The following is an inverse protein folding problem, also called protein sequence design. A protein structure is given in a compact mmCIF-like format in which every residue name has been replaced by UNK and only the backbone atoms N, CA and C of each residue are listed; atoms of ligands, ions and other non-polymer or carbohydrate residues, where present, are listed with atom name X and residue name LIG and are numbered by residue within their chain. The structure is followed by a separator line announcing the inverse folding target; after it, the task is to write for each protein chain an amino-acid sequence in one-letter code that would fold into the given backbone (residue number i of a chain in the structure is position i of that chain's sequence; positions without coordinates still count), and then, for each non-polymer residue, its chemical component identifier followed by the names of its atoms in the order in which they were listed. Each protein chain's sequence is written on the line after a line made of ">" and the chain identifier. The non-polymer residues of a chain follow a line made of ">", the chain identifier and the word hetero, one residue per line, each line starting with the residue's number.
data_IF_773787449382
#
_entry.id   IF_773787449382
#
_cell.length_a   1.000
_cell.length_b   1.000
_cell.length_c   1.000
_cell.angle_alpha   90.00
_cell.angle_beta   90.00
_cell.angle_gamma   90.00
#
_symmetry.space_group_name_H-M   'P 1'
#
loop_
_entity.id
_entity.type
_entity.pdbx_description
1 polymer ?
#
# COMPACT_ATOMS: atom_id res chain seq x y z
N UNK A 1 3.51 -38.35 -41.45
CA UNK A 1 4.59 -37.14 -40.36
C UNK A 1 3.69 -36.88 -39.43
N UNK A 2 3.59 -37.25 -37.89
CA UNK A 2 2.39 -37.32 -37.28
C UNK A 2 2.35 -35.76 -36.62
N UNK A 3 0.73 -35.54 -36.55
CA UNK A 3 -0.08 -33.96 -36.14
C UNK A 3 1.03 -34.35 -34.54
N UNK A 4 1.47 -35.18 -33.81
CA UNK A 4 1.94 -35.18 -32.56
C UNK A 4 3.37 -34.45 -32.99
N UNK A 5 4.52 -34.70 -33.44
CA UNK A 5 5.42 -33.89 -33.68
C UNK A 5 5.76 -32.53 -34.28
N UNK A 6 4.25 -32.34 -34.54
CA UNK A 6 4.29 -30.60 -35.14
C UNK A 6 4.04 -30.20 -33.88
N UNK A 7 3.03 -30.80 -32.85
CA UNK A 7 2.56 -30.01 -31.71
C UNK A 7 3.53 -30.01 -30.81
N UNK A 8 4.75 -31.02 -30.62
CA UNK A 8 5.76 -31.04 -30.09
C UNK A 8 7.10 -29.54 -30.06
N UNK A 9 7.49 -29.79 -31.42
CA UNK A 9 8.01 -28.42 -31.82
C UNK A 9 7.69 -27.12 -31.81
N UNK A 10 5.89 -27.10 -31.94
CA UNK A 10 5.81 -25.73 -31.63
C UNK A 10 5.72 -25.22 -29.93
N UNK A 11 5.73 -25.86 -29.14
CA UNK A 11 5.79 -26.27 -27.59
C UNK A 11 7.09 -25.70 -27.12
N UNK A 12 8.20 -26.30 -27.79
CA UNK A 12 9.58 -25.76 -27.17
C UNK A 12 10.10 -24.23 -27.95
N UNK A 13 9.57 -23.93 -29.00
CA UNK A 13 9.68 -22.39 -29.34
C UNK A 13 9.26 -21.31 -28.32
N UNK A 14 8.17 -21.69 -27.57
CA UNK A 14 7.45 -20.87 -27.27
C UNK A 14 8.10 -20.70 -25.66
N UNK A 15 8.92 -21.89 -24.96
CA UNK A 15 9.60 -22.14 -24.03
C UNK A 15 10.76 -20.70 -23.95
N UNK A 16 11.60 -20.45 -24.91
CA UNK A 16 12.91 -19.83 -24.82
C UNK A 16 12.74 -18.68 -24.78
N UNK A 17 11.48 -17.61 -24.54
CA UNK A 17 10.88 -16.29 -24.23
C UNK A 17 11.77 -16.01 -22.83
N UNK A 18 11.51 -16.86 -21.98
CA UNK A 18 11.84 -16.00 -20.23
C UNK A 18 10.43 -15.32 -19.67
N UNK A 19 9.46 -15.63 -20.50
CA UNK A 19 8.35 -15.05 -19.80
C UNK A 19 7.46 -15.75 -19.63
N UNK A 20 7.05 -15.69 -18.39
CA UNK A 20 5.81 -16.56 -17.16
C UNK A 20 4.89 -16.27 -18.79
N UNK A 21 4.31 -17.94 -18.28
CA UNK A 21 3.04 -18.00 -19.33
C UNK A 21 1.88 -18.03 -18.17
N UNK A 22 0.96 -17.54 -18.56
CA UNK A 22 0.00 -16.97 -17.52
C UNK A 22 -0.59 -18.41 -16.91
N UNK A 23 -0.91 -17.95 -15.41
CA UNK A 23 -0.97 -19.68 -14.60
C UNK A 23 -2.58 -19.61 -14.85
N UNK A 24 -3.77 -18.96 -15.49
CA UNK A 24 -4.59 -19.28 -15.55
C UNK A 24 -5.24 -19.86 -16.70
N UNK A 25 -4.22 -20.04 -17.76
CA UNK A 25 -4.77 -20.90 -19.19
C UNK A 25 -4.65 -22.28 -18.79
N UNK A 26 -3.90 -22.83 -18.01
CA UNK A 26 -3.71 -24.10 -17.15
C UNK A 26 -4.71 -24.92 -16.60
N UNK A 27 -5.57 -23.62 -15.79
CA UNK A 27 -6.85 -24.11 -15.21
C UNK A 27 -8.04 -24.73 -16.37
N UNK A 28 -8.24 -23.95 -16.57
CA UNK A 28 -9.39 -23.59 -17.42
C UNK A 28 -9.28 -25.58 -18.69
N UNK A 29 -8.02 -25.63 -19.44
CA UNK A 29 -8.14 -26.84 -20.06
C UNK A 29 -8.25 -27.92 -18.58
N UNK A 30 -7.91 -27.60 -17.53
CA UNK A 30 -8.00 -28.93 -16.70
C UNK A 30 -9.77 -28.73 -16.39
N UNK A 31 -10.32 -28.08 -16.24
CA UNK A 31 -11.82 -27.92 -15.45
C UNK A 31 -12.85 -28.67 -16.45
N UNK A 32 -12.86 -28.53 -17.82
CA UNK A 32 -13.45 -28.67 -18.99
C UNK A 32 -13.10 -30.26 -18.74
N UNK A 33 -12.21 -31.44 -18.62
CA UNK A 33 -11.80 -32.56 -18.78
C UNK A 33 -12.47 -33.33 -17.08
N UNK A 34 -12.56 -32.16 -16.48
CA UNK A 34 -13.49 -33.52 -14.88
C UNK A 34 -14.73 -33.41 -15.21
N UNK A 35 -15.75 -33.06 -15.59
CA UNK A 35 -16.78 -33.20 -15.95
C UNK A 35 -18.04 -34.38 -16.82
N UNK A 36 -16.90 -34.98 -17.34
CA UNK A 36 -17.41 -36.30 -17.79
C UNK A 36 -17.29 -37.38 -17.85
N UNK A 37 -16.22 -37.34 -16.58
CA UNK A 37 -16.05 -38.52 -15.59
C UNK A 37 -16.03 -39.04 -14.28
N UNK A 38 -16.77 -38.92 -13.81
CA UNK A 38 -17.01 -38.83 -12.23
C UNK A 38 -18.40 -40.23 -11.84
N UNK A 39 -17.36 -41.49 -11.94
CA UNK A 39 -18.46 -42.43 -11.00
C UNK A 39 -17.28 -43.63 -10.05
N UNK A 40 -16.67 -44.01 -11.21
CA UNK A 40 -15.42 -45.14 -10.76
C UNK A 40 -13.92 -44.83 -10.96
N UNK A 41 -13.34 -43.52 -10.91
CA UNK A 41 -12.32 -42.41 -10.65
C UNK A 41 -11.22 -42.12 -9.58
N UNK A 42 -12.22 -42.50 -8.26
CA UNK A 42 -11.87 -41.59 -6.92
C UNK A 42 -10.43 -42.19 -6.10
N UNK A 43 -9.90 -43.21 -6.73
CA UNK A 43 -8.72 -43.87 -6.04
C UNK A 43 -7.52 -43.66 -7.13
N UNK A 44 -7.73 -43.93 -8.32
CA UNK A 44 -6.68 -43.11 -9.26
C UNK A 44 -6.13 -41.75 -9.45
N UNK A 45 -7.38 -41.04 -8.59
CA UNK A 45 -6.96 -39.19 -9.19
C UNK A 45 -6.08 -38.70 -7.73
N UNK A 46 -5.38 -39.43 -6.50
CA UNK A 46 -5.04 -39.27 -5.52
C UNK A 46 -3.52 -39.11 -5.75
N UNK A 47 -3.02 -40.49 -6.13
CA UNK A 47 -1.62 -40.92 -6.85
C UNK A 47 -0.71 -39.92 -7.91
N UNK A 48 -2.04 -39.67 -8.68
CA UNK A 48 -1.66 -38.48 -9.63
C UNK A 48 -1.63 -36.87 -9.28
N UNK A 49 -2.64 -36.78 -8.32
CA UNK A 49 -2.91 -35.44 -7.74
C UNK A 49 -1.42 -35.13 -7.17
N UNK A 50 -0.74 -36.54 -6.00
CA UNK A 50 0.49 -36.15 -4.84
C UNK A 50 1.61 -36.25 -6.34
N UNK A 51 1.52 -36.85 -7.70
CA UNK A 51 2.66 -36.54 -8.83
C UNK A 51 2.84 -35.02 -9.10
N UNK A 52 1.35 -34.89 -9.36
CA UNK A 52 1.63 -33.44 -9.96
C UNK A 52 2.23 -32.35 -9.08
N UNK A 53 1.82 -32.46 -7.69
CA UNK A 53 2.03 -31.61 -6.53
C UNK A 53 3.75 -31.09 -6.46
N UNK A 54 4.06 -32.92 -6.30
CA UNK A 54 5.57 -32.82 -6.00
C UNK A 54 6.26 -32.03 -7.16
N UNK A 55 5.66 -32.50 -8.59
CA UNK A 55 6.32 -31.96 -9.28
C UNK A 55 6.63 -30.34 -9.55
N UNK A 56 5.24 -29.94 -9.43
CA UNK A 56 5.08 -28.62 -8.88
C UNK A 56 6.14 -27.99 -8.11
N UNK A 57 6.41 -28.83 -6.89
CA UNK A 57 7.31 -28.01 -5.56
C UNK A 57 8.43 -28.43 -6.55
N UNK A 58 9.35 -29.50 -7.02
CA UNK A 58 10.35 -29.32 -7.36
C UNK A 58 10.78 -28.44 -8.68
N UNK A 59 10.14 -28.16 -9.46
CA UNK A 59 9.87 -26.94 -10.30
C UNK A 59 9.85 -25.93 -9.71
N UNK A 60 9.45 -25.33 -8.48
CA UNK A 60 9.31 -24.15 -7.88
C UNK A 60 11.11 -24.04 -6.80
N UNK A 61 11.11 -25.52 -6.62
CA UNK A 61 12.62 -25.60 -5.35
C UNK A 61 13.64 -25.55 -6.63
N UNK A 62 13.21 -25.89 -7.91
CA UNK A 62 14.70 -25.71 -9.10
C UNK A 62 14.40 -23.86 -9.48
N UNK A 63 13.32 -23.38 -9.47
CA UNK A 63 13.75 -22.01 -9.95
C UNK A 63 13.75 -21.08 -8.59
N UNK A 64 14.49 -21.71 -7.51
CA UNK A 64 14.57 -20.82 -6.40
C UNK A 64 16.18 -21.07 -6.31
N UNK A 65 16.55 -21.94 -6.70
CA UNK A 65 17.83 -22.36 -7.08
C UNK A 65 18.37 -21.43 -8.30
N UNK A 66 18.11 -21.56 -9.34
CA UNK A 66 18.46 -20.68 -10.15
C UNK A 66 18.60 -19.19 -9.88
N UNK A 67 17.47 -19.09 -9.31
CA UNK A 67 17.60 -17.44 -8.85
C UNK A 67 18.18 -16.81 -7.86
N UNK A 68 18.89 -18.04 -7.15
CA UNK A 68 19.96 -17.75 -6.10
C UNK A 68 21.22 -17.81 -6.43
N UNK A 69 21.21 -18.54 -8.10
CA UNK A 69 22.51 -18.30 -9.10
C UNK A 69 22.59 -17.08 -9.38
N UNK A 70 21.76 -16.13 -9.88
CA UNK A 70 21.59 -14.85 -10.31
C UNK A 70 22.50 -13.99 -9.66
N UNK A 71 23.73 -13.11 -10.03
CA UNK A 71 24.23 -12.31 -9.40
C UNK A 71 22.87 -11.51 -8.63
N UNK A 72 23.26 -10.94 -7.23
CA UNK A 72 22.49 -9.93 -6.68
C UNK A 72 21.34 -9.12 -7.40
N UNK A 73 22.33 -8.00 -8.27
CA UNK A 73 21.95 -6.76 -9.26
C UNK A 73 20.53 -7.42 -10.39
N UNK A 74 20.73 -8.54 -10.89
CA UNK A 74 19.81 -9.30 -11.76
C UNK A 74 19.09 -10.13 -10.42
N UNK A 75 18.85 -10.28 -9.68
CA UNK A 75 17.85 -11.39 -8.62
C UNK A 75 16.67 -9.40 -8.55
N UNK A 76 15.63 -10.01 -8.05
CA UNK A 76 14.31 -9.28 -7.98
C UNK A 76 14.55 -9.09 -6.40
N UNK A 77 14.62 -7.64 -6.24
CA UNK A 77 15.04 -7.62 -4.59
C UNK A 77 13.74 -6.38 -4.43
N UNK A 78 13.12 -6.06 -3.63
CA UNK A 78 12.41 -5.44 -3.07
C UNK A 78 12.81 -3.92 -2.89
N UNK A 79 14.29 -4.15 -2.28
CA UNK A 79 15.22 -2.65 -2.11
C UNK A 79 15.33 -1.42 -3.39
N UNK A 80 15.12 -1.67 -4.18
CA UNK A 80 15.00 -1.00 -5.17
C UNK A 80 13.69 -0.46 -5.82
N UNK A 81 12.83 -0.90 -4.78
CA UNK A 81 11.39 -0.03 -5.01
C UNK A 81 11.21 0.88 -3.84
N UNK A 82 12.36 0.81 -2.39
CA UNK A 82 12.15 1.54 -1.19
C UNK A 82 12.73 2.86 -2.03
N UNK A 83 13.71 2.99 -2.53
CA UNK A 83 13.44 4.98 -3.09
C UNK A 83 12.39 5.20 -3.63
N UNK A 84 11.85 4.30 -4.21
CA UNK A 84 10.63 5.26 -5.28
C UNK A 84 9.68 5.39 -3.91
N UNK A 85 9.15 4.57 -3.52
CA UNK A 85 8.11 4.40 -2.72
C UNK A 85 8.33 5.83 -1.88
N UNK A 86 9.43 5.72 -1.08
CA UNK A 86 9.72 6.75 0.00
C UNK A 86 9.71 8.53 -1.57
N UNK A 87 10.37 8.09 -2.71
CA UNK A 87 10.23 9.23 -3.13
C UNK A 87 9.09 9.77 -3.48
N UNK A 88 7.69 8.82 -3.83
CA UNK A 88 6.66 9.18 -4.10
C UNK A 88 5.87 9.50 -3.08
N UNK A 89 5.88 8.91 -1.64
CA UNK A 89 5.53 9.44 -0.41
C UNK A 89 5.90 10.97 -0.37
N UNK A 90 7.37 11.32 -0.42
CA UNK A 90 7.37 12.61 -0.52
C UNK A 90 6.66 13.79 -1.44
N UNK A 91 6.75 13.05 -2.45
CA UNK A 91 6.06 14.26 -3.36
C UNK A 91 4.47 14.32 -3.37
N UNK A 92 3.81 12.95 -2.95
CA UNK A 92 2.66 13.00 -2.38
C UNK A 92 2.53 13.88 -1.54
N UNK A 93 2.92 14.13 -0.46
CA UNK A 93 2.97 14.76 0.24
C UNK A 93 2.85 16.47 0.90
N UNK A 94 3.89 16.65 0.11
CA UNK A 94 4.09 17.86 -0.52
C UNK A 94 3.31 18.47 -1.52
N UNK A 95 2.83 17.57 -2.42
CA UNK A 95 2.13 18.10 -3.20
C UNK A 95 0.27 17.99 -2.60
N UNK A 96 -0.21 17.24 -2.00
CA UNK A 96 -1.61 16.78 -1.67
C UNK A 96 -2.05 18.22 -0.95
N UNK A 97 -0.94 18.63 0.48
CA UNK A 97 -1.98 19.89 0.78
C UNK A 97 -1.48 21.11 0.23
N UNK A 98 -0.37 20.94 -0.71
CA UNK A 98 -0.60 22.72 -1.85
C UNK A 98 -1.67 22.73 -2.75
N UNK A 99 -2.27 21.07 -3.00
CA UNK A 99 -3.26 20.96 -4.12
C UNK A 99 -4.43 21.32 -3.19
N UNK A 100 -4.81 21.33 -1.83
CA UNK A 100 -5.83 21.26 -1.00
C UNK A 100 -5.83 22.74 -1.05
N UNK A 101 -4.61 23.49 -0.83
CA UNK A 101 -4.86 25.06 -0.42
C UNK A 101 -5.25 25.83 -1.63
N UNK A 102 -4.87 25.16 -2.72
CA UNK A 102 -5.42 26.11 -3.90
C UNK A 102 -6.69 25.54 -4.15
N UNK A 103 -7.12 24.37 -3.71
CA UNK A 103 -8.98 24.16 -4.48
C UNK A 103 -9.66 24.91 -3.31
N UNK A 104 -9.32 25.34 -2.04
CA UNK A 104 -9.72 25.95 -1.06
C UNK A 104 -10.18 27.24 -1.71
N UNK A 105 -8.98 27.54 -1.84
CA UNK A 105 -8.82 29.10 -2.56
C UNK A 105 -9.64 29.34 -3.97
N UNK A 106 -9.49 28.50 -4.98
CA UNK A 106 -10.13 28.61 -6.51
C UNK A 106 -11.77 28.54 -6.24
N UNK A 107 -12.39 27.78 -5.75
CA UNK A 107 -13.65 27.06 -5.03
C UNK A 107 -14.00 28.57 -4.16
N UNK A 108 -13.30 29.20 -3.76
CA UNK A 108 -13.66 30.08 -2.23
C UNK A 108 -13.66 31.75 -3.72
N UNK A 109 -13.03 31.51 -4.05
CA UNK A 109 -13.41 32.95 -5.40
C UNK A 109 -13.93 32.56 -6.52
N UNK A 110 -14.49 31.38 -6.95
CA UNK A 110 -15.12 31.03 -8.07
C UNK A 110 -16.96 31.40 -6.92
N UNK A 111 -16.67 31.02 -6.02
CA UNK A 111 -18.23 31.09 -5.25
C UNK A 111 -18.08 32.48 -4.67
N UNK A 112 -17.37 33.51 -4.22
CA UNK A 112 -17.51 34.83 -4.10
C UNK A 112 -17.72 35.49 -5.53
N UNK A 113 -16.84 35.09 -6.65
CA UNK A 113 -17.53 36.06 -8.12
C UNK A 113 -18.78 35.48 -8.34
N UNK A 114 -19.57 34.24 -8.24
CA UNK A 114 -20.72 33.73 -8.57
C UNK A 114 -22.06 34.91 -7.12
N UNK A 115 -21.75 35.44 -6.46
CA UNK A 115 -22.47 35.72 -5.05
C UNK A 115 -22.20 36.70 -4.97
N UNK A 116 -22.26 37.71 -5.17
CA UNK A 116 -22.04 39.82 -5.33
C UNK A 116 -22.59 40.10 -3.94
N UNK A 117 -23.62 39.44 -3.94
CA UNK A 117 -24.31 40.15 -2.41
C UNK A 117 -23.61 39.78 -0.99
N UNK A 118 -23.14 38.74 -0.87
CA UNK A 118 -21.99 38.36 -0.18
C UNK A 118 -20.83 39.61 0.31
N UNK A 119 -20.16 40.14 -0.94
CA UNK A 119 -19.39 41.16 -0.45
C UNK A 119 -19.94 42.50 0.16
N UNK A 120 -21.40 42.34 -0.43
CA UNK A 120 -21.73 43.97 0.05
C UNK A 120 -22.26 43.87 1.86
N UNK A 121 -22.46 42.81 1.98
CA UNK A 121 -22.18 42.42 3.69
C UNK A 121 -21.31 42.90 4.22
N UNK A 122 -19.68 42.91 3.87
CA UNK A 122 -18.31 42.57 3.98
C UNK A 122 -17.61 44.37 4.08
N UNK A 123 -17.80 44.56 3.01
CA UNK A 123 -18.12 46.12 3.17
C UNK A 123 -19.19 47.21 4.00
N UNK A 124 -19.90 46.84 4.27
CA UNK A 124 -20.84 47.36 5.30
C UNK A 124 -20.83 47.45 7.02
N UNK A 125 -19.58 45.74 6.95
CA UNK A 125 -19.64 45.68 8.68
C UNK A 125 -17.79 46.21 8.86
N UNK A 126 -17.24 46.37 7.77
CA UNK A 126 -15.70 46.49 7.81
C UNK A 126 -15.70 48.36 8.27
N UNK A 127 -16.38 49.00 7.53
CA UNK A 127 -16.63 50.27 8.33
C UNK A 127 -16.92 50.84 9.81
N UNK A 128 -17.43 49.69 10.71
CA UNK A 128 -17.43 49.34 11.95
C UNK A 128 -16.71 48.94 12.47
N UNK A 129 -16.21 48.09 11.89
CA UNK A 129 -14.87 47.37 12.40
C UNK A 129 -13.16 47.85 12.20
N UNK A 130 -13.35 48.84 11.48
CA UNK A 130 -11.70 49.94 11.25
C UNK A 130 -11.38 50.11 12.88
N UNK A 131 -12.22 51.04 13.18
CA UNK A 131 -11.60 51.19 14.60
C UNK A 131 -10.98 50.28 15.82
N UNK A 132 -11.35 49.13 15.58
CA UNK A 132 -10.90 48.10 17.02
C UNK A 132 -9.94 47.39 16.49
N UNK A 133 -9.10 46.95 15.86
CA UNK A 133 -8.14 45.78 15.15
C UNK A 133 -7.19 45.72 14.19
N UNK A 134 -6.06 46.05 14.14
CA UNK A 134 -4.62 45.53 13.65
C UNK A 134 -4.56 43.56 13.36
N UNK A 135 -5.73 43.23 13.94
CA UNK A 135 -5.44 41.31 13.66
C UNK A 135 -5.86 41.75 12.13
N UNK A 136 -4.81 40.08 11.79
CA UNK A 136 -4.61 39.91 10.52
C UNK A 136 -5.85 40.22 9.48
N UNK A 137 -5.75 40.01 8.22
CA UNK A 137 -6.94 39.88 7.21
C UNK A 137 -7.51 38.76 7.30
N UNK A 138 -8.88 38.71 8.05
CA UNK A 138 -9.24 37.65 8.39
C UNK A 138 -10.14 37.32 7.05
N UNK A 139 -9.43 35.70 6.69
CA UNK A 139 -9.48 35.07 5.39
C UNK A 139 -10.78 34.80 4.73
N UNK A 140 -11.88 35.44 4.01
CA UNK A 140 -13.18 35.52 4.16
C UNK A 140 -13.66 33.90 3.38
N UNK A 141 -12.45 33.05 2.73
CA UNK A 141 -12.35 31.52 2.51
C UNK A 141 -12.46 30.71 3.54
N UNK A 142 -12.08 31.37 4.86
CA UNK A 142 -12.62 30.49 5.81
C UNK A 142 -13.70 30.26 6.61
N UNK A 143 -15.05 30.90 6.28
CA UNK A 143 -16.11 30.75 6.83
C UNK A 143 -16.60 29.51 6.98
N UNK A 144 -17.32 28.68 7.60
CA UNK A 144 -17.90 27.57 8.26
C UNK A 144 -18.48 27.48 6.74
N UNK A 145 -19.59 28.01 6.02
CA UNK A 145 -19.82 27.58 4.94
C UNK A 145 -19.17 26.87 3.54
N UNK A 146 -17.96 28.16 3.50
CA UNK A 146 -17.40 27.86 2.54
C UNK A 146 -16.78 26.23 2.68
N UNK A 147 -16.40 26.34 3.84
CA UNK A 147 -15.63 24.85 4.45
C UNK A 147 -16.20 23.53 4.03
N UNK A 148 -17.60 24.33 4.41
CA UNK A 148 -19.10 22.59 4.33
C UNK A 148 -18.99 22.34 2.54
N UNK A 149 -19.13 23.57 1.58
CA UNK A 149 -19.14 23.48 0.34
C UNK A 149 -17.74 23.22 -0.39
N UNK A 150 -16.40 23.31 0.23
CA UNK A 150 -15.20 22.55 -0.29
C UNK A 150 -15.30 21.28 0.01
N UNK A 151 -15.36 20.22 1.17
CA UNK A 151 -15.62 19.34 1.53
C UNK A 151 -17.07 18.06 0.66
N UNK A 152 -17.89 19.09 0.57
CA UNK A 152 -19.16 18.51 -0.32
C UNK A 152 -18.58 18.07 -1.85
N UNK A 153 -18.06 18.72 -2.29
CA UNK A 153 -17.17 19.02 -3.83
C UNK A 153 -15.84 17.93 -3.48
N UNK A 154 -14.74 17.82 -2.47
CA UNK A 154 -14.35 16.86 -2.80
C UNK A 154 -14.59 15.79 -2.31
N UNK A 155 -16.15 15.23 -1.09
CA UNK A 155 -16.32 13.79 -1.29
C UNK A 155 -16.76 13.26 -2.52
N UNK A 156 -17.21 14.22 -3.07
CA UNK A 156 -17.52 13.92 -4.61
C UNK A 156 -16.79 13.43 -5.63
N UNK A 157 -16.05 14.16 -5.65
CA UNK A 157 -14.21 13.92 -6.18
C UNK A 157 -13.78 12.84 -5.57
N UNK A 158 -13.77 12.10 -4.97
CA UNK A 158 -13.31 10.84 -3.89
C UNK A 158 -14.22 9.67 -4.53
N UNK A 159 -15.64 10.26 -3.87
CA UNK A 159 -16.59 8.91 -4.60
C UNK A 159 -16.25 8.66 -5.89
N UNK A 160 -15.81 9.61 -6.94
CA UNK A 160 -16.41 9.11 -8.18
C UNK A 160 -14.51 8.39 -8.43
N UNK A 161 -13.70 9.23 -7.95
CA UNK A 161 -12.17 8.16 -8.33
C UNK A 161 -12.49 7.10 -7.33
N UNK A 162 -12.88 6.96 -6.19
CA UNK A 162 -12.97 5.34 -5.81
C UNK A 162 -13.58 4.49 -6.34
N UNK A 163 -14.96 4.74 -6.91
CA UNK A 163 -15.90 3.82 -8.02
C UNK A 163 -14.94 3.52 -9.32
N UNK A 164 -14.65 4.49 -9.52
CA UNK A 164 -13.32 4.08 -11.12
C UNK A 164 -12.45 3.27 -11.01
N UNK A 165 -11.77 3.55 -9.69
CA UNK A 165 -10.39 3.11 -9.04
C UNK A 165 -10.96 1.49 -9.13
N UNK A 166 -12.05 1.17 -8.67
CA UNK A 166 -12.61 0.05 -8.21
C UNK A 166 -12.57 -0.97 -9.28
N UNK A 167 -13.45 0.07 -10.43
CA UNK A 167 -13.52 -1.08 -11.94
C UNK A 167 -12.18 -1.09 -12.87
N UNK A 168 -11.26 -0.26 -12.78
CA UNK A 168 -9.86 -0.34 -13.42
C UNK A 168 -8.75 -0.83 -12.85
N UNK A 169 -8.67 -1.14 -11.16
CA UNK A 169 -7.32 -1.75 -10.60
C UNK A 169 -7.83 -3.14 -10.78
N UNK A 170 -8.53 -4.17 -11.26
CA UNK A 170 -8.56 -5.32 -11.24
C UNK A 170 -7.62 -5.28 -12.86
N UNK A 171 -8.07 -4.98 -13.74
CA UNK A 171 -7.44 -4.75 -14.89
C UNK A 171 -6.05 -4.33 -14.97
N UNK A 172 -5.58 -3.03 -14.14
CA UNK A 172 -4.49 -3.13 -13.78
C UNK A 172 -3.25 -4.08 -13.49
N UNK A 173 -4.10 -4.78 -11.95
CA UNK A 173 -3.73 -6.37 -11.52
C UNK A 173 -2.93 -7.08 -12.36
N UNK A 174 -4.66 -7.44 -13.53
CA UNK A 174 -4.03 -8.37 -15.03
C UNK A 174 -2.80 -8.55 -15.65
N UNK A 175 -2.69 -6.42 -16.18
CA UNK A 175 -1.60 -6.42 -16.79
C UNK A 175 -0.43 -6.69 -16.22
N UNK A 176 -0.58 -6.24 -15.05
CA UNK A 176 1.17 -6.00 -14.70
C UNK A 176 1.78 -7.90 -14.19
N UNK A 177 0.69 -8.92 -14.15
CA UNK A 177 0.79 -10.16 -14.68
C UNK A 177 1.49 -10.70 -15.71
N UNK A 178 0.86 -9.77 -17.10
CA UNK A 178 1.66 -9.92 -18.30
C UNK A 178 2.56 -9.55 -18.63
N UNK A 179 2.62 -8.54 -18.50
CA UNK A 179 3.51 -7.32 -18.60
C UNK A 179 4.75 -6.80 -17.95
N UNK A 180 4.59 -7.43 -16.39
CA UNK A 180 5.64 -7.84 -15.52
C UNK A 180 5.20 -6.23 -14.81
N UNK A 181 5.59 -6.27 -13.44
CA UNK A 181 5.24 -5.21 -12.47
C UNK A 181 6.61 -3.85 -12.43
N UNK A 182 7.29 -3.82 -13.37
CA UNK A 182 8.38 -3.12 -13.31
C UNK A 182 7.60 -1.91 -14.78
N UNK A 183 6.78 -2.29 -15.68
CA UNK A 183 5.90 -1.39 -15.98
C UNK A 183 4.67 -0.78 -15.46
N UNK A 184 3.66 -1.82 -14.32
CA UNK A 184 2.87 -1.23 -13.85
C UNK A 184 3.74 -0.10 -12.52
N UNK A 185 4.60 -0.37 -12.20
CA UNK A 185 5.12 0.48 -11.37
C UNK A 185 5.81 2.39 -12.67
N UNK A 186 5.95 2.06 -13.10
CA UNK A 186 6.43 3.44 -14.29
C UNK A 186 5.03 3.83 -14.63
N UNK A 187 4.19 2.85 -15.20
CA UNK A 187 2.96 3.62 -14.99
C UNK A 187 2.01 4.19 -14.42
N UNK A 188 2.37 3.79 -12.80
CA UNK A 188 1.70 4.24 -11.74
C UNK A 188 2.18 5.61 -11.25
N UNK A 189 3.65 6.16 -11.83
CA UNK A 189 4.75 7.17 -11.31
C UNK A 189 4.31 7.82 -12.36
N UNK A 190 4.07 7.83 -13.97
CA UNK A 190 3.68 8.17 -14.64
C UNK A 190 2.18 9.17 -14.59
N UNK A 191 1.14 8.55 -14.24
CA UNK A 191 -0.31 8.69 -13.99
C UNK A 191 0.09 9.29 -12.69
N UNK A 192 0.82 9.64 -11.63
CA UNK A 192 1.08 10.39 -10.73
C UNK A 192 1.69 11.76 -10.85
N UNK A 193 2.25 11.89 -11.87
CA UNK A 193 2.97 12.88 -12.56
C UNK A 193 2.45 13.92 -13.61
N UNK A 194 1.33 12.65 -13.96
CA UNK A 194 -0.20 13.53 -15.03
C UNK A 194 -1.17 14.02 -14.06
N UNK A 195 -0.97 13.62 -12.92
CA UNK A 195 -2.33 13.87 -11.72
C UNK A 195 -1.82 15.76 -11.01
N UNK A 196 -0.58 15.33 -11.29
CA UNK A 196 0.17 16.85 -10.64
C UNK A 196 0.12 17.57 -11.27
N UNK A 197 0.59 17.39 -12.82
CA UNK A 197 0.30 18.10 -13.82
C UNK A 197 -1.09 18.78 -14.15
N UNK A 198 -2.09 17.97 -14.02
CA UNK A 198 -3.32 18.55 -14.14
C UNK A 198 -4.30 18.86 -13.13
N UNK A 199 -3.65 19.20 -11.66
CA UNK A 199 -3.86 19.57 -10.77
C UNK A 199 -3.47 21.10 -10.71
N UNK A 200 -1.81 21.14 -11.35
CA UNK A 200 -1.01 22.78 -11.43
C UNK A 200 -1.99 23.25 -12.90
N UNK A 201 -2.22 22.72 -13.96
CA UNK A 201 -2.98 23.15 -14.83
C UNK A 201 -4.30 23.59 -14.07
N UNK A 202 -5.39 23.16 -13.42
CA UNK A 202 -6.60 23.71 -13.00
C UNK A 202 -6.32 24.57 -12.36
N UNK A 203 -5.20 24.88 -11.17
CA UNK A 203 -5.12 25.97 -10.57
C UNK A 203 -4.65 27.03 -11.76
N UNK A 204 -4.04 26.95 -12.63
CA UNK A 204 -3.36 28.08 -13.20
C UNK A 204 -4.04 28.32 -13.96
N UNK A 205 -5.41 27.78 -14.69
CA UNK A 205 -6.36 28.27 -15.53
C UNK A 205 -7.88 28.19 -15.05
N UNK A 206 -7.84 28.24 -13.29
CA UNK A 206 -9.14 28.34 -12.83
C UNK A 206 -10.31 29.41 -13.14
N UNK A 207 -9.52 30.67 -14.01
CA UNK A 207 -10.19 32.06 -13.85
C UNK A 207 -11.16 31.43 -15.05
N UNK A 208 -10.57 30.47 -15.97
CA UNK A 208 -11.90 30.28 -17.21
C UNK A 208 -12.66 28.84 -17.04
N UNK A 209 -12.21 27.96 -16.57
CA UNK A 209 -13.02 26.26 -16.47
C UNK A 209 -13.53 26.13 -15.13
N UNK A 210 -12.90 27.34 -14.25
CA UNK A 210 -13.86 27.32 -12.81
C UNK A 210 -13.01 25.78 -11.66
N UNK A 211 -14.61 25.97 -10.77
CA UNK A 211 -13.87 24.28 -10.30
C UNK A 211 -14.15 22.67 -10.86
N UNK A 212 -15.11 22.98 -11.95
CA UNK A 212 -15.20 21.94 -12.96
C UNK A 212 -13.99 21.36 -13.43
N UNK A 213 -12.79 21.91 -13.51
CA UNK A 213 -11.20 21.09 -14.09
C UNK A 213 -10.85 19.66 -12.78
N UNK A 214 -11.27 20.02 -11.64
CA UNK A 214 -11.36 19.23 -10.87
C UNK A 214 -11.98 18.19 -10.84
N UNK A 215 -13.01 18.08 -11.60
CA UNK A 215 -13.38 16.46 -12.01
C UNK A 215 -12.63 15.97 -13.24
N UNK A 216 -11.66 16.72 -13.78
CA UNK A 216 -10.60 15.98 -14.82
C UNK A 216 -9.76 15.21 -14.25
N UNK A 217 -9.09 16.08 -13.00
CA UNK A 217 -8.59 15.39 -12.25
C UNK A 217 -9.30 13.89 -11.49
N UNK A 218 -9.83 13.85 -11.07
CA UNK A 218 -11.09 12.67 -10.72
C UNK A 218 -11.16 11.68 -12.04
N UNK A 219 -11.35 11.97 -13.08
CA UNK A 219 -11.40 11.25 -14.54
C UNK A 219 -9.68 10.75 -14.71
N UNK A 220 -8.82 11.52 -14.77
CA UNK A 220 -7.44 10.95 -14.30
C UNK A 220 -7.16 10.24 -13.86
N UNK A 221 -7.35 10.25 -12.41
CA UNK A 221 -7.35 9.36 -11.62
C UNK A 221 -7.88 8.01 -12.03
N UNK A 222 -8.66 7.79 -12.67
CA UNK A 222 -9.10 6.57 -13.31
C UNK A 222 -8.88 5.98 -14.09
N UNK A 223 -8.09 6.70 -15.65
CA UNK A 223 -7.62 6.16 -16.60
C UNK A 223 -6.12 6.22 -16.25
N UNK A 224 -5.24 6.54 -15.79
CA UNK A 224 -4.14 5.98 -15.15
C UNK A 224 -4.28 6.03 -13.86
N UNK A 225 -4.12 4.95 -13.15
CA UNK A 225 -4.30 4.89 -11.86
C UNK A 225 -3.12 4.92 -11.32
N UNK A 226 -2.71 6.06 -10.84
CA UNK A 226 -1.71 7.02 -10.18
C UNK A 226 -0.69 5.87 -9.04
N UNK A 227 -0.77 6.82 -7.96
CA UNK A 227 -0.07 6.18 -6.21
C UNK A 227 -0.63 4.72 -6.08
N UNK A 228 -2.40 4.41 -6.70
CA UNK A 228 -3.32 3.60 -6.53
C UNK A 228 -3.10 2.26 -6.79
N UNK A 229 -1.87 2.17 -8.10
CA UNK A 229 -1.38 0.99 -8.94
C UNK A 229 -0.09 0.93 -7.82
N UNK A 230 0.32 1.52 -7.57
CA UNK A 230 1.33 1.39 -7.27
C UNK A 230 1.74 0.94 -6.07
N UNK A 231 0.38 0.62 -5.33
CA UNK A 231 0.24 -0.19 -3.62
C UNK A 231 0.39 -1.66 -4.18
N UNK A 232 -0.89 -1.98 -4.84
CA UNK A 232 -0.74 -3.64 -5.70
C UNK A 232 0.53 -3.93 -6.31
N UNK A 233 1.24 -3.20 -7.10
CA UNK A 233 2.13 -3.45 -7.67
C UNK A 233 3.38 -3.92 -6.58
N UNK A 234 3.63 -2.64 -5.58
CA UNK A 234 4.73 -3.11 -4.31
C UNK A 234 4.09 -4.34 -3.67
N UNK A 235 2.68 -4.15 -3.23
CA UNK A 235 2.04 -5.82 -2.83
C UNK A 235 2.51 -7.06 -3.62
N UNK A 236 2.00 -6.78 -4.55
CA UNK A 236 2.38 -8.21 -5.25
C UNK A 236 3.56 -8.58 -5.59
N UNK A 237 4.79 -7.38 -5.53
CA UNK A 237 6.28 -7.21 -5.58
C UNK A 237 6.64 -8.14 -4.31
N UNK A 238 6.45 -7.32 -3.42
CA UNK A 238 6.61 -7.92 -2.06
C UNK A 238 5.89 -9.15 -1.63
N UNK A 239 4.83 -10.09 -2.76
CA UNK A 239 4.35 -10.58 -2.40
C UNK A 239 4.44 -12.12 -2.66
N UNK A 240 4.85 -12.24 -0.84
CA UNK A 240 4.48 -12.93 0.29
C UNK A 240 3.70 -12.08 1.38
N UNK A 241 3.07 -11.23 1.28
CA UNK A 241 2.86 -9.85 2.36
C UNK A 241 1.40 -9.11 1.37
N UNK A 242 0.18 -10.05 1.65
CA UNK A 242 -0.78 -9.64 1.04
C UNK A 242 -1.62 -9.03 1.91
N UNK A 243 -2.64 -8.21 1.34
CA UNK A 243 -3.63 -6.87 1.68
C UNK A 243 -3.81 -6.27 3.09
N UNK A 244 -3.61 -4.73 3.25
CA UNK A 244 -4.41 -4.37 3.74
C UNK A 244 -4.02 -2.42 3.52
N UNK A 245 -3.38 -2.05 2.70
CA UNK A 245 -3.06 -0.78 2.91
C UNK A 245 -3.90 0.47 2.51
N UNK A 246 -5.63 0.35 2.04
CA UNK A 246 -6.57 0.96 1.82
C UNK A 246 -7.18 1.63 2.71
N UNK A 247 -6.86 0.80 4.54
CA UNK A 247 -7.66 1.41 5.63
C UNK A 247 -6.80 2.49 6.14
N UNK A 248 -5.67 2.50 5.83
CA UNK A 248 -4.77 3.63 6.82
C UNK A 248 -5.03 5.35 6.36
N UNK A 249 -5.06 5.09 5.16
CA UNK A 249 -5.41 6.40 4.58
C UNK A 249 -6.41 7.57 4.76
N UNK A 250 -7.76 6.72 4.70
CA UNK A 250 -8.59 6.88 5.33
C UNK A 250 -9.06 7.48 6.82
N UNK A 251 -7.55 7.06 7.40
CA UNK A 251 -7.96 7.76 9.00
C UNK A 251 -7.41 8.57 8.95
N UNK A 252 -6.04 9.10 8.47
CA UNK A 252 -5.44 10.48 8.80
C UNK A 252 -6.49 11.55 8.58
N UNK A 253 -7.13 11.04 7.15
CA UNK A 253 -7.75 12.53 6.75
C UNK A 253 -9.12 12.81 7.60
N UNK A 254 -9.35 12.08 8.48
CA UNK A 254 -10.49 12.20 9.85
C UNK A 254 -9.83 12.67 10.79
N UNK A 255 -8.49 12.49 11.06
CA UNK A 255 -7.61 13.32 12.11
C UNK A 255 -7.82 14.44 12.10
N UNK A 256 -7.06 15.06 10.33
CA UNK A 256 -7.04 15.99 9.59
C UNK A 256 -8.17 16.72 10.01
N UNK A 257 -9.48 16.40 9.65
CA UNK A 257 -10.38 16.90 10.02
C UNK A 257 -11.12 17.43 11.38
N UNK A 258 -11.13 16.64 12.36
CA UNK A 258 -10.84 16.45 13.65
C UNK A 258 -10.05 18.09 14.35
N UNK A 259 -9.08 18.09 13.90
CA UNK A 259 -7.73 18.98 14.29
C UNK A 259 -8.32 19.99 13.57
N UNK A 260 -8.33 20.46 12.34
CA UNK A 260 -8.37 21.47 11.89
C UNK A 260 -9.98 22.00 12.60
N UNK A 261 -10.86 20.98 12.80
CA UNK A 261 -12.16 22.22 13.64
C UNK A 261 -11.82 22.48 15.75
N UNK A 262 -11.37 21.17 15.85
CA UNK A 262 -10.70 21.72 17.64
C UNK A 262 -9.67 22.59 17.30
N UNK A 263 -8.69 23.04 17.23
CA UNK A 263 -8.04 23.42 17.15
C UNK A 263 -7.44 24.88 16.07
N UNK A 264 -8.33 25.31 15.66
CA UNK A 264 -8.84 25.87 14.57
C UNK A 264 -7.51 26.60 13.66
N UNK A 265 -6.82 25.09 13.16
CA UNK A 265 -5.65 25.15 12.48
C UNK A 265 -5.63 25.74 11.03
N UNK A 266 -4.73 26.60 10.69
CA UNK A 266 -4.17 27.18 9.35
C UNK A 266 -3.95 26.03 9.11
N UNK A 267 -3.90 26.25 7.25
CA UNK A 267 -3.22 25.38 6.29
C UNK A 267 -2.14 25.37 6.71
N UNK A 268 -1.04 26.33 6.94
CA UNK A 268 0.58 26.15 7.00
C UNK A 268 0.51 25.23 8.30
N UNK A 269 -0.27 25.07 9.68
CA UNK A 269 0.28 24.28 10.47
C UNK A 269 -0.16 22.67 10.25
N UNK A 270 -1.48 22.74 9.55
CA UNK A 270 -1.61 20.92 8.65
C UNK A 270 -0.48 20.61 7.75
N UNK A 271 0.14 21.34 7.10
CA UNK A 271 1.31 21.25 5.75
C UNK A 271 2.16 20.69 7.23
N UNK A 272 2.55 21.20 8.01
CA UNK A 272 4.00 21.40 9.04
C UNK A 272 3.63 19.72 9.68
N UNK A 273 2.28 19.56 10.03
CA UNK A 273 2.14 18.80 10.92
C UNK A 273 2.02 17.11 9.67
N UNK A 274 1.47 17.31 8.47
CA UNK A 274 1.71 16.14 7.62
C UNK A 274 3.29 16.46 7.34
N UNK A 275 3.98 17.15 7.21
CA UNK A 275 5.53 16.46 6.55
C UNK A 275 6.08 16.33 7.98
N UNK A 276 5.98 15.96 9.00
CA UNK A 276 6.28 15.66 10.48
C UNK A 276 6.26 14.48 10.47
N UNK A 277 4.82 14.19 10.64
CA UNK A 277 4.38 12.55 10.30
C UNK A 277 4.90 11.71 9.26
N UNK A 278 5.04 12.23 8.06
CA UNK A 278 5.66 11.72 7.01
C UNK A 278 7.49 11.26 7.39
N UNK A 279 7.75 12.74 8.14
CA UNK A 279 8.96 12.03 8.47
C UNK A 279 8.97 11.20 9.74
N UNK A 280 8.63 11.07 10.61
CA UNK A 280 8.70 9.97 11.80
C UNK A 280 8.58 8.91 10.81
N UNK A 281 7.55 8.62 9.97
CA UNK A 281 7.20 7.37 9.11
C UNK A 281 8.97 6.73 8.58
N UNK A 282 9.22 7.86 8.20
CA UNK A 282 10.42 7.68 7.44
C UNK A 282 11.74 7.47 8.12
N UNK A 283 11.86 7.89 9.26
CA UNK A 283 12.87 7.72 10.44
C UNK A 283 12.45 6.11 11.18
N UNK A 284 10.95 5.96 11.16
CA UNK A 284 10.50 4.55 11.58
C UNK A 284 10.67 3.24 10.79
N UNK A 285 10.34 3.56 9.72
CA UNK A 285 10.65 2.61 8.57
C UNK A 285 12.19 2.44 8.54
N UNK A 286 12.89 3.52 8.01
CA UNK A 286 14.46 3.31 7.37
C UNK A 286 15.15 3.08 8.91
N UNK A 287 14.89 3.37 9.95
CA UNK A 287 15.73 3.43 10.93
C UNK A 287 15.14 2.19 12.07
N UNK A 288 14.21 2.87 13.00
CA UNK A 288 13.42 2.14 13.74
C UNK A 288 13.16 0.67 13.55
N UNK A 289 12.63 0.75 12.47
CA UNK A 289 12.06 -1.18 12.19
C UNK A 289 13.49 -1.80 12.08
N UNK A 290 14.39 -1.62 11.34
CA UNK A 290 15.35 -2.51 11.35
C UNK A 290 16.39 -2.34 13.00
N UNK A 291 16.40 -1.69 13.75
CA UNK A 291 16.80 -2.22 14.89
C UNK A 291 16.11 -2.84 15.56
N UNK A 292 14.77 -2.57 15.43
CA UNK A 292 13.96 -3.43 16.64
C UNK A 292 13.65 -5.15 15.99
N UNK A 293 13.78 -4.94 14.82
CA UNK A 293 14.13 -6.78 14.25
C UNK A 293 15.29 -7.12 14.67
N UNK A 294 16.49 -6.29 14.92
CA UNK A 294 17.94 -7.15 15.02
C UNK A 294 17.31 -6.73 16.92
N UNK A 295 17.13 -6.05 17.87
CA UNK A 295 16.99 -6.16 18.90
C UNK A 295 15.62 -7.47 19.62
N UNK A 296 14.92 -7.95 18.77
CA UNK A 296 13.93 -8.75 19.01
C UNK A 296 14.75 -10.09 18.73
N UNK A 297 15.78 -10.25 17.82
CA UNK A 297 16.31 -11.12 17.70
C UNK A 297 17.28 -11.47 18.91
N UNK A 298 17.66 -10.64 18.97
CA UNK A 298 18.57 -10.62 20.26
C UNK A 298 18.34 -10.99 21.74
N UNK A 299 17.26 -10.49 21.77
CA UNK A 299 16.45 -10.94 23.05
C UNK A 299 15.95 -12.52 23.05
N UNK A 300 15.03 -12.52 21.80
CA UNK A 300 14.12 -14.17 21.84
C UNK A 300 15.30 -15.27 21.32
N UNK A 301 15.99 -15.06 20.44
CA UNK A 301 16.54 -16.19 19.92
C UNK A 301 17.56 -16.32 20.71
N UNK A 302 18.29 -15.85 21.31
CA UNK A 302 19.83 -16.24 22.05
C UNK A 302 19.47 -17.24 23.14
N UNK A 303 18.60 -17.29 23.59
CA UNK A 303 18.13 -18.04 25.03
C UNK A 303 17.78 -20.16 24.53
N UNK A 304 17.35 -20.11 23.22
CA UNK A 304 16.60 -21.24 23.02
C UNK A 304 17.53 -22.87 23.04
N UNK A 305 18.82 -22.37 22.44
CA UNK A 305 19.53 -23.62 21.62
C UNK A 305 20.66 -23.79 22.65
N UNK A 306 21.31 -23.14 22.98
CA UNK A 306 23.08 -23.29 23.74
C UNK A 306 22.98 -24.17 25.11
N UNK A 307 21.98 -24.69 25.85
CA UNK A 307 22.17 -25.40 27.27
C UNK A 307 22.23 -26.87 27.26
N UNK A 308 21.71 -27.62 26.13
CA UNK A 308 21.20 -29.15 26.48
C UNK A 308 21.35 -29.72 25.32
N UNK A 309 22.83 -29.78 24.33
CA UNK A 309 23.19 -30.67 24.10
C UNK A 309 24.59 -31.53 25.21
N UNK A 310 23.75 -32.45 25.96
CA UNK A 310 25.39 -33.32 26.74
C UNK A 310 26.36 -33.88 25.58
N UNK A 311 27.36 -33.44 25.65
CA UNK A 311 28.24 -34.48 24.99
C UNK A 311 28.24 -35.96 25.16
N UNK A 312 27.89 -36.76 24.14
CA UNK A 312 27.23 -37.88 24.07
C UNK A 312 28.26 -38.57 23.06
N UNK A 313 29.99 -38.16 23.64
CA UNK A 313 30.58 -39.39 23.26
C UNK A 313 30.20 -40.68 22.64
N UNK A 314 30.32 -40.49 21.57
CA UNK A 314 30.47 -42.85 21.04
C UNK A 314 29.00 -42.86 20.42
N UNK A 315 28.74 -43.44 18.89
CA UNK A 315 29.43 -44.05 18.35
C UNK A 315 28.84 -45.09 16.98
N UNK A 316 30.07 -45.03 16.06
CA UNK A 316 29.71 -45.63 15.21
C UNK A 316 28.79 -45.21 13.66
N UNK A 317 29.57 -44.56 13.21
CA UNK A 317 30.03 -45.35 11.18
C UNK A 317 29.02 -46.17 10.61
N UNK A 318 27.74 -46.72 10.59
CA UNK A 318 27.18 -47.45 9.86
C UNK A 318 25.71 -46.94 9.36
N UNK A 319 25.73 -47.19 7.68
CA UNK A 319 24.72 -47.23 6.81
C UNK A 319 23.94 -45.51 6.51
N UNK A 320 24.73 -45.37 5.12
CA UNK A 320 24.04 -44.57 4.29
C UNK A 320 22.88 -45.35 3.76
N UNK A 321 21.46 -44.66 4.70
CA UNK A 321 19.94 -44.91 4.08
C UNK A 321 19.99 -43.32 3.54
N UNK A 322 18.98 -43.20 2.36
CA UNK A 322 19.08 -42.33 1.76
C UNK A 322 17.45 -41.72 3.09
N UNK A 323 17.57 -41.22 4.18
CA UNK A 323 16.60 -40.27 4.98
C UNK A 323 15.81 -39.86 4.63
N UNK A 324 14.74 -39.88 4.53
CA UNK A 324 13.67 -38.73 4.22
C UNK A 324 14.15 -37.32 4.47
N UNK A 325 14.39 -36.63 4.09
CA UNK A 325 14.60 -35.30 3.78
C UNK A 325 13.88 -34.92 5.53
N UNK A 326 14.09 -34.41 7.02
CA UNK A 326 13.14 -34.13 8.04
C UNK A 326 12.69 -32.89 7.28
N UNK A 327 10.59 -33.72 6.88
CA UNK A 327 9.64 -32.74 6.83
C UNK A 327 9.83 -31.04 7.66
N UNK A 328 10.00 -30.34 7.03
CA UNK A 328 10.57 -28.80 7.25
C UNK A 328 9.46 -28.79 7.50
N UNK A 329 8.89 -28.22 9.38
CA UNK A 329 8.12 -27.43 9.72
C UNK A 329 7.68 -26.61 8.82
N UNK A 330 6.22 -26.64 8.32
CA UNK A 330 5.89 -25.52 7.48
C UNK A 330 5.48 -24.58 7.71
N UNK A 331 5.66 -24.15 8.98
CA UNK A 331 5.09 -22.46 9.50
C UNK A 331 6.44 -22.66 10.45
N UNK A 332 7.13 -21.57 10.09
CA UNK A 332 8.23 -21.03 11.78
C UNK A 332 7.23 -20.73 12.68
N UNK A 333 7.04 -21.02 13.87
CA UNK A 333 6.19 -20.95 15.04
C UNK A 333 7.17 -19.25 15.67
N UNK A 334 8.20 -19.39 15.53
CA UNK A 334 8.97 -18.38 15.78
C UNK A 334 8.63 -17.30 14.80
N UNK A 335 8.89 -17.24 13.61
CA UNK A 335 8.15 -15.61 12.88
C UNK A 335 6.73 -15.41 13.14
N UNK A 336 5.42 -16.22 13.42
CA UNK A 336 4.42 -15.95 13.71
C UNK A 336 4.18 -15.05 14.94
N UNK A 337 5.16 -15.38 15.63
CA UNK A 337 5.29 -14.75 17.35
C UNK A 337 5.74 -13.60 17.23
N UNK A 338 6.58 -13.24 16.73
CA UNK A 338 7.40 -12.07 15.80
C UNK A 338 6.66 -11.23 15.54
N UNK A 339 5.98 -11.50 14.32
CA UNK A 339 5.05 -10.86 13.53
C UNK A 339 3.81 -10.27 14.65
N UNK A 340 3.30 -11.19 15.41
CA UNK A 340 2.19 -10.63 16.69
C UNK A 340 2.55 -9.72 17.37
N UNK A 341 3.93 -9.90 18.10
CA UNK A 341 4.74 -9.48 19.00
C UNK A 341 4.35 -7.96 18.37
N UNK A 342 4.65 -7.65 17.01
CA UNK A 342 4.89 -6.39 16.21
C UNK A 342 4.03 -5.94 16.17
N UNK A 343 2.81 -6.80 15.92
CA UNK A 343 1.21 -6.47 15.81
C UNK A 343 1.06 -5.23 17.00
N UNK A 344 0.51 -6.42 18.04
CA UNK A 344 0.46 -5.90 19.75
C UNK A 344 0.73 -4.52 19.95
N UNK A 345 2.43 -4.32 19.92
CA UNK A 345 3.24 -3.13 20.16
C UNK A 345 2.92 -2.18 19.83
N UNK A 346 2.63 -2.03 18.10
CA UNK A 346 2.24 -1.09 17.44
C UNK A 346 0.71 -0.59 17.57
N UNK A 347 -0.09 -1.74 17.95
CA UNK A 347 -1.56 -1.11 17.76
C UNK A 347 -0.96 -0.36 19.02
N UNK A 348 -0.77 -0.47 20.29
CA UNK A 348 -0.83 -0.22 21.48
C UNK A 348 -0.20 1.51 21.28
N UNK A 349 0.76 1.68 20.42
CA UNK A 349 1.12 2.95 20.27
C UNK A 349 0.01 4.01 18.94
N UNK A 350 -0.63 3.15 18.20
CA UNK A 350 -1.99 3.57 17.66
C UNK A 350 -2.91 4.28 19.19
N UNK A 351 -3.59 3.02 19.50
CA UNK A 351 -4.55 3.54 20.82
C UNK A 351 -3.76 4.65 21.23
N UNK A 352 -2.44 4.20 22.22
CA UNK A 352 -1.90 5.82 22.55
C UNK A 352 -2.18 7.15 22.67
N UNK A 353 -1.59 7.20 21.08
CA UNK A 353 -2.10 8.10 19.95
C UNK A 353 -3.31 8.47 20.02
N UNK A 354 -4.41 8.05 19.94
CA UNK A 354 -5.23 8.27 19.40
C UNK A 354 -5.85 9.00 20.98
N UNK A 355 -5.80 8.63 21.73
CA UNK A 355 -6.05 9.11 23.80
C UNK A 355 -5.87 10.07 23.92
N UNK A 356 -4.54 10.21 23.45
CA UNK A 356 -3.79 11.48 23.91
C UNK A 356 -4.20 12.78 23.24
N UNK A 357 -5.11 12.92 21.87
CA UNK A 357 -5.76 13.48 21.17
C UNK A 357 -6.99 14.71 22.00
N UNK A 358 -7.80 13.63 22.61
CA UNK A 358 -8.61 14.43 23.59
C UNK A 358 -8.27 14.93 25.02
N UNK A 359 -7.64 13.91 25.26
CA UNK A 359 -6.87 14.12 26.65
C UNK A 359 -5.85 15.40 26.86
N UNK A 360 -5.28 15.89 26.02
CA UNK A 360 -4.33 17.02 26.31
C UNK A 360 -4.48 17.64 24.46
N UNK A 361 -5.77 18.43 24.65
CA UNK A 361 -5.96 19.51 23.44
C UNK A 361 -4.67 20.82 23.35
N UNK A 362 -3.60 20.26 23.20
CA UNK A 362 -2.67 21.22 22.74
C UNK A 362 -2.08 20.80 21.25
N UNK A 363 -1.60 21.90 20.62
CA UNK A 363 -0.53 21.25 19.37
C UNK A 363 0.56 20.56 19.81
N UNK A 364 1.22 20.65 20.29
CA UNK A 364 2.70 19.68 20.58
C UNK A 364 2.32 18.27 20.95
N UNK A 365 0.86 17.95 21.56
CA UNK A 365 0.50 16.82 21.72
C UNK A 365 0.02 16.53 20.83
N UNK A 366 -0.47 16.78 19.58
CA UNK A 366 -0.79 16.69 18.63
C UNK A 366 0.22 16.05 17.39
N UNK A 367 1.22 16.79 18.04
CA UNK A 367 2.75 16.03 17.21
C UNK A 367 2.61 14.96 17.22
N UNK A 368 3.00 14.79 18.94
CA UNK A 368 3.41 13.55 19.45
C UNK A 368 2.71 12.32 19.21
N UNK A 369 0.93 12.65 19.32
CA UNK A 369 0.18 11.90 18.96
C UNK A 369 0.32 11.33 17.34
N UNK A 370 0.27 12.25 16.89
CA UNK A 370 0.80 11.65 15.24
C UNK A 370 2.35 11.03 15.21
N UNK A 371 3.13 11.58 15.71
CA UNK A 371 4.22 10.54 15.73
C UNK A 371 4.09 9.18 16.32
N UNK A 372 3.38 8.44 17.35
CA UNK A 372 2.83 7.82 17.86
C UNK A 372 2.08 7.15 16.76
N UNK A 373 0.91 7.61 16.27
CA UNK A 373 0.36 7.24 15.61
C UNK A 373 0.85 5.72 14.38
N UNK A 374 1.79 6.75 13.35
CA UNK A 374 2.63 6.87 12.62
C UNK A 374 3.74 5.56 13.41
N UNK A 375 3.92 5.73 14.21
CA UNK A 375 4.77 4.15 14.91
C UNK A 375 4.10 3.39 14.87
N UNK A 376 3.34 3.13 14.59
CA UNK A 376 2.01 2.44 15.15
C UNK A 376 1.28 1.78 13.72
N UNK A 377 1.47 2.73 12.31
CA UNK A 377 1.15 2.45 11.59
C UNK A 377 1.84 0.80 10.72
N UNK A 378 3.42 0.43 11.86
CA UNK A 378 3.87 -0.52 11.61
C UNK A 378 2.77 -1.98 12.14
N UNK A 379 1.72 -1.56 12.62
CA UNK A 379 0.57 -2.89 12.93
C UNK A 379 -0.09 -3.56 11.88
N UNK A 380 -0.46 -2.40 11.05
CA UNK A 380 -0.97 -2.92 9.91
C UNK A 380 0.24 -3.81 8.70
N UNK A 381 1.31 -3.62 8.66
CA UNK A 381 2.34 -4.31 8.05
C UNK A 381 2.30 -5.92 8.55
N UNK A 382 2.52 -6.17 10.03
CA UNK A 382 2.48 -6.73 11.33
C UNK A 382 1.20 -7.83 11.23
N UNK A 383 0.01 -7.74 11.10
CA UNK A 383 -1.16 -8.26 11.06
C UNK A 383 -1.28 -8.63 9.83
N UNK A 384 -1.01 -7.83 8.15
CA UNK A 384 -1.09 -8.55 7.18
C UNK A 384 0.10 -9.72 6.91
N UNK A 385 1.09 -9.26 7.36
CA UNK A 385 2.33 -10.35 7.79
C UNK A 385 1.64 -12.03 8.58
N UNK A 386 0.91 -11.65 9.45
CA UNK A 386 0.60 -12.85 10.33
C UNK A 386 -0.99 -13.08 10.07
N UNK A 387 -2.03 -12.39 8.92
CA UNK A 387 -2.79 -13.15 8.20
C UNK A 387 -2.29 -13.98 6.91
N UNK A 388 -1.10 -13.75 6.46
CA UNK A 388 -0.62 -14.54 5.13
C UNK A 388 0.14 -15.28 5.74
N UNK A 389 1.08 -15.47 7.19
CA UNK A 389 1.07 -17.35 7.81
C UNK A 389 0.20 -17.37 8.21
N UNK A 390 -1.06 -17.15 8.51
CA UNK A 390 -2.05 -18.02 9.22
C UNK A 390 -2.91 -18.62 7.76
N UNK A 391 -3.06 -17.72 6.82
CA UNK A 391 -4.13 -18.46 5.97
C UNK A 391 -3.29 -19.61 5.00
N UNK A 392 -3.99 -20.70 5.48
CA UNK A 392 -3.46 -22.03 4.51
C UNK A 392 -3.95 -22.15 3.45
N UNK A 393 -2.46 -22.05 2.46
CA UNK A 393 -2.73 -21.88 1.12
C UNK A 393 -3.81 -23.53 0.62
N UNK A 394 -4.40 -23.63 1.17
CA UNK A 394 -5.90 -23.99 0.54
C UNK A 394 -6.44 -23.90 -0.51
N UNK A 395 -5.65 -23.92 -2.20
CA UNK A 395 -5.94 -24.40 -3.44
C UNK A 395 -5.31 -25.22 -3.61
N UNK A 396 -5.71 -26.05 -2.95
CA UNK A 396 -5.62 -27.72 -3.93
C UNK A 396 -6.68 -27.58 -4.75
#
# INVERSE_FOLDING_TARGET
>A
MNDFQQQQERQTDVANTGERRPLLARTIERTVSWTTSRLEADQVDIDIQEALTKKEEEEEAQWFRELRRRPWRQRPSAYWLVPWSALSGVVTGLCTTTMWDIRSRTICENFLRNNPTIHAYSEALDLQFEAANQLAPLDECMTPTMIGMVRQLESRIVTISSVSLLLTLAKWCSLSDVYGRKLLFHIGLAGTAIYICLNWFAASRYNILGYYVYYLEAVSFTLIPAAAVLNPAIFAYCGKIDELWDGVNGDNNLIVSMTSLVFHWDVGDNERYQTFTSLVMTVVLLGLLPLWNAAYKAFVVDDTDDSMQPAAAHHDWIQHSPQPAPARPLFDLEAIKMELFFSICSLFFVVVGYLLIPLFPSPTMLYFAGGLTTMGAISAVSVISLLSSVVPNQLD
#
